data_IF_247765963835
#
_entry.id   IF_247765963835
#
_cell.length_a   1.000
_cell.length_b   1.000
_cell.length_c   1.000
_cell.angle_alpha   90.00
_cell.angle_beta   90.00
_cell.angle_gamma   90.00
#
_symmetry.space_group_name_H-M   'P 1'
#
loop_
_entity.id
_entity.type
_entity.pdbx_description
1 polymer ?
#
# COMPACT_ATOMS: atom_id res chain seq x y z
N UNK A 1 -17.26 -1.49 21.23
CA UNK A 1 -16.99 -1.67 20.10
C UNK A 1 -15.91 -2.85 19.34
N UNK A 2 -17.15 -3.80 18.75
CA UNK A 2 -16.45 -4.83 18.18
C UNK A 2 -15.55 -4.77 16.85
N UNK A 3 -14.31 -5.01 16.79
CA UNK A 3 -13.14 -4.34 15.50
C UNK A 3 -13.84 -5.41 14.58
N UNK A 4 -14.43 -4.92 13.28
CA UNK A 4 -14.02 -5.75 11.98
C UNK A 4 -13.16 -7.16 12.15
N UNK A 5 -14.20 -8.48 12.39
CA UNK A 5 -13.27 -9.46 12.21
C UNK A 5 -13.16 -9.62 10.86
N UNK A 6 -11.85 -9.53 10.02
CA UNK A 6 -11.27 -10.26 8.94
C UNK A 6 -11.77 -11.52 8.72
N UNK A 7 -12.36 -11.73 7.81
CA UNK A 7 -12.69 -12.98 6.95
C UNK A 7 -11.59 -13.56 6.55
N UNK A 8 -11.04 -15.63 6.53
CA UNK A 8 -10.39 -15.94 6.28
C UNK A 8 -9.92 -15.48 5.02
N UNK A 9 -8.66 -15.68 4.57
CA UNK A 9 -8.35 -15.27 3.37
C UNK A 9 -8.12 -16.14 2.47
N UNK A 10 -8.70 -15.13 0.80
CA UNK A 10 -9.16 -15.88 -0.31
C UNK A 10 -7.55 -16.55 -0.76
N UNK A 11 -7.95 -17.80 -0.65
CA UNK A 11 -6.13 -19.09 -1.28
C UNK A 11 -6.43 -18.93 -2.94
N UNK A 12 -5.92 -17.76 -3.74
CA UNK A 12 -5.57 -17.92 -4.84
C UNK A 12 -4.06 -18.12 -4.88
N UNK A 13 -4.18 -18.82 -5.97
CA UNK A 13 -2.76 -19.19 -6.29
C UNK A 13 -1.53 -17.83 -6.70
N UNK A 14 -2.55 -16.94 -6.85
CA UNK A 14 -1.93 -15.92 -7.08
C UNK A 14 -1.15 -14.99 -5.29
N UNK A 15 -1.93 -14.93 -4.63
CA UNK A 15 -2.23 -14.39 -3.22
C UNK A 15 -0.82 -15.82 -2.72
N UNK A 16 -1.09 -16.75 -2.75
CA UNK A 16 -0.03 -17.19 -2.41
C UNK A 16 1.17 -17.72 -2.83
N UNK A 17 1.34 -17.20 -3.79
CA UNK A 17 2.68 -16.57 -4.54
C UNK A 17 3.33 -15.77 -4.32
N UNK A 18 2.35 -14.49 -4.43
CA UNK A 18 3.02 -12.92 -3.75
C UNK A 18 3.63 -13.53 -2.27
N UNK A 19 2.84 -14.39 -1.42
CA UNK A 19 3.14 -13.67 0.20
C UNK A 19 4.21 -15.05 0.55
N UNK A 20 4.48 -16.35 -0.52
CA UNK A 20 5.89 -16.76 -0.54
C UNK A 20 6.61 -16.10 -0.81
N UNK A 21 7.03 -14.91 -1.73
CA UNK A 21 8.43 -14.29 -2.30
C UNK A 21 8.75 -13.31 -1.62
N UNK A 22 7.50 -12.29 -0.74
CA UNK A 22 7.64 -11.42 0.29
C UNK A 22 8.11 -12.22 1.65
N UNK A 23 7.86 -13.46 2.14
CA UNK A 23 7.84 -14.16 3.41
C UNK A 23 9.64 -14.23 3.40
N UNK A 24 9.99 -14.86 2.07
CA UNK A 24 11.41 -15.34 2.00
C UNK A 24 12.45 -14.48 1.64
N UNK A 25 12.09 -13.34 1.58
CA UNK A 25 12.91 -11.85 1.77
C UNK A 25 12.17 -10.84 3.09
N UNK A 26 11.71 -10.63 3.65
CA UNK A 26 11.33 -10.27 4.67
C UNK A 26 11.76 -10.05 5.79
N UNK A 27 12.78 -10.55 6.15
CA UNK A 27 13.97 -9.99 7.15
C UNK A 27 14.83 -8.79 6.23
N UNK A 28 15.62 -9.24 5.13
CA UNK A 28 16.02 -8.49 4.41
C UNK A 28 15.80 -7.10 4.35
N UNK A 29 14.42 -7.77 3.73
CA UNK A 29 13.44 -5.78 3.28
C UNK A 29 13.80 -5.28 4.84
N UNK A 30 13.66 -5.55 6.12
CA UNK A 30 13.19 -5.16 7.29
C UNK A 30 14.54 -4.22 7.48
N UNK A 31 15.61 -4.91 7.22
CA UNK A 31 17.43 -4.36 7.38
C UNK A 31 17.43 -3.25 6.15
N UNK A 32 16.84 -3.72 5.05
CA UNK A 32 17.94 -2.32 3.95
C UNK A 32 17.16 -1.35 4.27
N UNK A 33 17.69 -0.09 4.70
CA UNK A 33 17.68 1.34 4.84
C UNK A 33 16.58 1.78 3.04
N UNK A 34 16.21 2.69 3.99
CA UNK A 34 15.13 3.45 2.85
C UNK A 34 15.81 4.47 2.18
N UNK A 35 16.09 4.11 0.54
CA UNK A 35 17.21 4.96 0.10
C UNK A 35 16.77 6.51 -0.10
N UNK A 36 15.80 7.23 0.23
CA UNK A 36 15.32 8.68 0.43
C UNK A 36 14.50 8.45 1.16
N UNK A 37 14.86 8.84 2.72
CA UNK A 37 14.93 8.99 4.23
C UNK A 37 14.17 10.67 3.59
N UNK A 38 14.05 11.75 3.14
CA UNK A 38 14.10 12.95 2.93
C UNK A 38 12.71 12.64 1.92
N UNK A 39 12.48 12.23 0.66
CA UNK A 39 11.34 11.77 0.27
C UNK A 39 10.30 11.43 1.43
N UNK A 40 10.66 9.96 1.99
CA UNK A 40 10.06 9.18 2.48
C UNK A 40 9.23 10.31 3.77
N UNK A 41 9.94 11.27 4.41
CA UNK A 41 9.85 11.97 5.46
C UNK A 41 8.79 13.24 4.87
N UNK A 42 8.94 13.90 3.65
CA UNK A 42 8.19 14.63 2.94
C UNK A 42 6.97 13.56 2.81
N UNK A 43 7.01 12.43 2.29
CA UNK A 43 5.76 12.01 2.05
C UNK A 43 4.59 11.64 3.40
N UNK A 44 5.32 11.12 4.54
CA UNK A 44 4.89 11.17 6.05
C UNK A 44 4.39 12.29 6.24
N UNK A 45 4.81 13.50 6.43
CA UNK A 45 4.20 14.64 6.97
C UNK A 45 2.76 14.94 5.73
N UNK A 46 2.96 14.68 4.33
CA UNK A 46 1.79 15.16 3.50
C UNK A 46 0.66 14.09 4.07
N UNK A 47 1.20 13.30 4.27
CA UNK A 47 -0.22 12.26 4.54
C UNK A 47 -0.91 12.46 5.66
N UNK A 48 0.16 12.53 6.94
CA UNK A 48 -0.23 13.40 8.80
C UNK A 48 -1.09 14.55 8.45
N UNK A 49 -0.91 15.83 7.47
CA UNK A 49 -1.84 16.83 7.37
C UNK A 49 -3.04 16.65 6.64
N UNK A 50 -3.20 14.76 5.91
CA UNK A 50 -4.36 14.66 5.18
C UNK A 50 -5.37 13.60 5.83
N UNK A 51 -4.78 13.35 7.46
CA UNK A 51 -5.23 12.01 8.25
C UNK A 51 -6.22 13.26 9.54
N UNK A 52 -7.06 12.73 10.36
CA UNK A 52 -7.55 13.40 11.23
C UNK A 52 -7.66 12.15 13.04
N UNK A 53 -7.89 12.19 13.76
CA UNK A 53 -7.44 11.74 14.89
C UNK A 53 -9.03 11.27 15.18
N UNK A 54 -10.06 11.44 14.74
CA UNK A 54 -11.13 10.79 14.47
C UNK A 54 -11.26 9.87 13.21
N UNK A 55 -10.77 9.67 12.26
CA UNK A 55 -10.95 8.68 11.49
C UNK A 55 -10.04 7.08 11.66
N UNK A 56 -11.09 6.04 10.83
CA UNK A 56 -10.77 4.78 10.49
C UNK A 56 -9.13 4.62 9.55
N UNK A 57 -8.59 4.32 9.72
CA UNK A 57 -7.93 3.99 8.54
C UNK A 57 -6.89 2.31 7.88
N UNK A 58 -7.14 2.13 6.72
CA UNK A 58 -6.99 0.91 6.37
C UNK A 58 -5.56 1.50 5.62
N UNK A 59 -4.21 0.43 5.98
CA UNK A 59 -3.66 0.41 5.19
C UNK A 59 -3.34 -1.22 4.56
N UNK A 60 -3.08 -0.74 3.16
CA UNK A 60 -3.07 -2.40 2.79
C UNK A 60 -1.52 -2.20 1.84
N UNK A 61 -1.26 -3.71 2.37
CA UNK A 61 0.55 -3.60 1.80
C UNK A 61 1.69 -2.82 3.01
N UNK A 62 1.22 -2.89 4.16
CA UNK A 62 1.97 -2.98 5.07
C UNK A 62 3.76 -2.86 4.62
N UNK A 63 3.63 -4.36 4.61
CA UNK A 63 5.17 -4.76 4.74
C UNK A 63 5.67 -4.99 6.24
N UNK A 64 6.64 -4.24 6.89
CA UNK A 64 6.92 -4.07 8.15
C UNK A 64 6.41 -3.67 9.25
N UNK A 65 5.64 -2.72 8.47
CA UNK A 65 4.81 -1.65 8.93
C UNK A 65 5.00 -0.49 9.57
N UNK A 66 6.40 -0.02 9.15
CA UNK A 66 7.39 1.40 9.58
C UNK A 66 6.56 2.63 9.19
N UNK A 67 5.43 2.50 8.01
CA UNK A 67 4.93 4.08 7.92
C UNK A 67 3.66 3.29 8.91
N UNK A 68 2.89 2.69 9.21
CA UNK A 68 2.00 2.51 9.84
C UNK A 68 1.83 2.43 11.29
N UNK A 69 3.49 2.19 11.85
CA UNK A 69 3.53 2.88 13.61
C UNK A 69 3.82 4.66 13.34
N UNK A 70 4.24 4.94 12.41
CA UNK A 70 4.16 6.80 12.44
C UNK A 70 2.86 7.58 11.81
N UNK A 71 2.38 6.75 11.13
CA UNK A 71 0.84 7.10 10.70
C UNK A 71 -0.26 7.38 12.05
N UNK A 72 -0.19 5.76 13.02
CA UNK A 72 -1.38 5.02 13.87
C UNK A 72 -1.49 6.54 14.44
N UNK A 73 -0.49 7.30 15.17
CA UNK A 73 -0.72 8.41 16.24
C UNK A 73 -1.56 9.55 15.84
N UNK A 74 -2.04 9.61 14.60
CA UNK A 74 -2.82 10.77 14.07
C UNK A 74 -4.20 10.01 13.72
N UNK A 75 -4.65 8.81 13.80
CA UNK A 75 -5.77 8.10 13.92
C UNK A 75 -6.65 7.64 14.33
N UNK A 76 -7.67 7.55 14.72
CA UNK A 76 -8.83 6.95 15.44
C UNK A 76 -8.18 5.47 16.02
N UNK A 77 -8.15 4.63 14.93
CA UNK A 77 -7.96 3.21 14.70
C UNK A 77 -7.21 3.27 13.02
N UNK A 78 -6.03 2.22 13.21
CA UNK A 78 -5.61 2.15 11.98
C UNK A 78 -5.21 0.16 12.11
N UNK A 79 -5.85 0.10 11.21
CA UNK A 79 -5.60 -1.82 10.65
C UNK A 79 -4.62 -1.50 9.81
N UNK A 80 -3.52 -2.13 9.55
CA UNK A 80 -2.53 -1.99 8.47
C UNK A 80 -2.49 -3.78 7.91
N UNK A 81 -2.17 -4.02 6.99
CA UNK A 81 -2.45 -5.27 6.63
C UNK A 81 -1.28 -5.67 5.17
N UNK A 82 -1.02 -6.66 5.21
CA UNK A 82 0.21 -7.46 3.75
C UNK A 82 -0.18 -8.83 3.87
N UNK A 83 0.04 -9.21 2.73
CA UNK A 83 -0.21 -10.13 1.96
C UNK A 83 0.62 -11.45 2.60
N UNK A 84 1.80 -10.99 3.40
CA UNK A 84 3.06 -11.71 3.83
C UNK A 84 2.76 -11.70 5.18
N UNK A 85 2.79 -13.33 6.14
CA UNK A 85 2.85 -13.29 6.94
C UNK A 85 4.14 -13.44 7.98
N UNK A 86 5.17 -13.48 7.02
CA UNK A 86 6.78 -12.88 7.36
C UNK A 86 6.59 -11.54 8.01
N UNK A 87 5.91 -10.86 6.83
CA UNK A 87 5.83 -9.25 7.35
C UNK A 87 5.20 -8.40 8.39
N UNK A 88 3.97 -8.97 8.53
CA UNK A 88 3.11 -9.29 9.44
C UNK A 88 3.86 -9.44 10.71
N UNK A 89 4.61 -10.32 10.32
CA UNK A 89 5.12 -11.15 12.03
C UNK A 89 6.43 -10.41 12.38
N UNK A 90 6.92 -9.60 12.09
CA UNK A 90 8.15 -7.97 11.84
C UNK A 90 7.69 -6.88 12.50
N UNK A 91 6.14 -6.54 11.99
CA UNK A 91 5.46 -5.90 12.28
C UNK A 91 5.06 -5.34 13.58
N UNK A 92 4.13 -6.75 13.87
CA UNK A 92 3.75 -7.00 15.01
C UNK A 92 5.30 -7.00 16.40
N UNK A 93 6.33 -7.55 15.73
CA UNK A 93 7.48 -7.26 16.54
C UNK A 93 7.70 -5.66 16.98
N UNK A 94 7.62 -4.96 16.09
CA UNK A 94 8.21 -3.62 16.14
C UNK A 94 6.61 -3.11 16.81
N UNK A 95 5.74 -3.32 16.58
CA UNK A 95 4.43 -2.86 17.34
C UNK A 95 4.65 -3.37 19.06
N UNK A 96 5.30 -4.73 19.61
CA UNK A 96 5.88 -4.89 20.74
C UNK A 96 6.68 -4.03 21.55
N UNK A 97 7.84 -3.39 20.36
CA UNK A 97 8.79 -3.05 21.06
C UNK A 97 8.18 -1.09 20.93
N UNK A 98 7.17 -0.85 20.26
CA UNK A 98 7.02 0.49 20.66
C UNK A 98 5.10 0.72 20.45
N UNK A 99 4.52 0.28 21.32
CA UNK A 99 2.88 0.13 21.81
C UNK A 99 2.51 1.54 20.82
N UNK A 100 1.49 0.78 20.09
CA UNK A 100 0.60 1.54 19.72
C UNK A 100 -0.98 1.85 19.56
N UNK A 101 -1.76 1.79 21.00
CA UNK A 101 -3.53 1.19 21.23
C UNK A 101 -4.32 1.59 20.09
N UNK A 102 -3.65 2.24 18.89
CA UNK A 102 -4.80 2.66 17.74
C UNK A 102 -4.68 1.21 16.48
N UNK A 103 -3.38 1.09 16.35
CA UNK A 103 -2.72 0.23 15.56
C UNK A 103 -3.00 -1.33 15.47
N UNK A 104 -3.09 -1.98 14.60
CA UNK A 104 -3.54 -3.56 14.53
C UNK A 104 -2.77 -3.96 13.05
N UNK A 105 -1.85 -5.53 13.60
CA UNK A 105 -1.76 -5.94 12.25
C UNK A 105 -2.63 -7.05 11.42
N UNK A 106 -2.55 -7.43 10.53
CA UNK A 106 -3.50 -8.30 10.09
C UNK A 106 -2.32 -9.13 8.51
N UNK A 107 -2.94 -9.94 8.17
CA UNK A 107 -2.57 -10.84 7.22
C UNK A 107 -3.61 -10.86 5.94
N UNK A 108 -3.58 -9.93 5.24
CA UNK A 108 -4.82 -9.93 4.04
C UNK A 108 -3.97 -9.27 2.58
N UNK A 109 -4.64 -10.26 1.54
CA UNK A 109 -4.33 -10.03 -0.04
C UNK A 109 -4.86 -8.24 -0.22
N UNK A 110 -4.72 -7.83 -1.19
CA UNK A 110 -4.77 -5.81 -2.00
C UNK A 110 -6.17 -6.56 -2.17
N UNK A 111 -6.39 -7.95 -2.91
CA UNK A 111 -7.47 -7.76 -4.20
C UNK A 111 -8.38 -8.57 -3.25
N UNK A 112 -8.24 -8.99 -1.74
CA UNK A 112 -9.25 -10.04 -1.53
C UNK A 112 -10.10 -9.14 -0.61
N UNK A 113 -11.44 -9.53 -0.88
CA UNK A 113 -12.98 -8.79 -0.24
C UNK A 113 -12.76 -8.61 1.58
N UNK A 114 -12.27 -8.16 1.84
CA UNK A 114 -11.86 -8.83 3.39
C UNK A 114 -12.10 -7.76 4.72
N UNK A 115 -11.88 -6.76 3.93
CA UNK A 115 -11.87 -5.35 3.93
C UNK A 115 -13.28 -4.65 4.67
N UNK A 116 -14.13 -5.21 3.90
CA UNK A 116 -15.75 -4.97 4.42
C UNK A 116 -15.90 -3.49 3.18
N UNK A 117 -17.54 -3.21 4.15
CA UNK A 117 -17.59 -1.91 2.67
C UNK A 117 -18.25 -1.12 3.66
N UNK A 118 -17.42 0.21 3.21
CA UNK A 118 -17.54 1.75 3.85
C UNK A 118 -17.18 1.62 4.89
N UNK A 119 -16.03 0.79 5.58
CA UNK A 119 -15.77 0.83 7.10
C UNK A 119 -14.60 1.96 7.23
N UNK A 120 -13.69 2.66 6.24
CA UNK A 120 -12.54 3.43 6.91
C UNK A 120 -12.95 4.77 5.86
N UNK A 121 -12.43 5.77 6.47
CA UNK A 121 -12.37 7.40 6.22
C UNK A 121 -11.61 7.26 5.08
N UNK A 122 -10.23 6.58 5.44
CA UNK A 122 -9.23 6.35 4.57
C UNK A 122 -8.41 4.91 4.36
N UNK A 123 -8.08 4.75 3.28
CA UNK A 123 -7.19 4.04 3.05
C UNK A 123 -5.96 3.85 2.32
N UNK A 124 -4.75 3.47 2.81
CA UNK A 124 -3.56 3.82 2.25
C UNK A 124 -2.59 2.72 1.48
N UNK A 125 -2.19 2.73 0.30
CA UNK A 125 -1.82 2.00 -0.41
C UNK A 125 -0.33 2.52 -0.96
N UNK A 126 0.97 2.52 -0.29
CA UNK A 126 2.44 2.89 -0.40
C UNK A 126 3.29 1.89 -1.05
N UNK A 127 3.98 1.48 -2.19
CA UNK A 127 4.61 0.68 -2.87
C UNK A 127 4.12 -0.45 -3.10
N UNK A 128 2.59 -0.64 -3.27
CA UNK A 128 1.98 -1.47 -3.35
C UNK A 128 1.62 -1.30 -4.58
N UNK A 129 0.44 -0.58 -5.25
CA UNK A 129 -0.47 -1.08 -7.07
C UNK A 129 0.37 -1.43 -8.06
N UNK A 130 1.82 -1.29 -7.89
CA UNK A 130 2.40 -2.05 -9.01
C UNK A 130 2.65 -3.16 -8.88
N UNK A 131 2.71 -3.87 -7.59
CA UNK A 131 3.02 -5.09 -7.08
C UNK A 131 1.76 -6.27 -7.41
N UNK A 132 0.33 -5.39 -7.84
CA UNK A 132 -0.95 -5.86 -8.00
C UNK A 132 -0.58 -7.29 -8.96
N UNK A 133 -1.39 -7.79 -9.20
CA UNK A 133 -1.90 -9.17 -9.90
C UNK A 133 -2.66 -8.07 -10.71
N UNK A 134 -3.66 -7.99 -10.49
CA UNK A 134 -4.84 -6.30 -11.24
C UNK A 134 -5.07 -5.50 -10.32
N UNK A 135 -4.77 -4.25 -11.32
CA UNK A 135 -4.82 -3.22 -10.71
C UNK A 135 -6.00 -2.60 -10.40
N UNK A 136 -7.42 -3.16 -11.39
CA UNK A 136 -8.93 -2.88 -11.13
C UNK A 136 -9.11 -3.13 -10.06
N UNK A 137 -8.75 -4.89 -10.08
CA UNK A 137 -8.82 -5.76 -8.66
C UNK A 137 -9.04 -4.84 -6.90
N UNK A 138 -7.39 -4.54 -7.17
CA UNK A 138 -7.36 -4.17 -6.27
C UNK A 138 -7.62 -2.65 -5.38
N UNK A 139 -7.49 -1.64 -6.50
CA UNK A 139 -8.51 -0.38 -6.27
C UNK A 139 -10.10 -0.60 -6.03
N UNK A 140 -10.84 -1.72 -6.95
CA UNK A 140 -12.24 -1.80 -6.07
C UNK A 140 -12.46 -2.70 -5.19
N UNK A 141 -11.54 -3.25 -4.11
CA UNK A 141 -11.42 -3.67 -2.60
C UNK A 141 -10.76 -2.33 -1.89
N UNK A 142 -10.03 -1.32 -2.61
CA UNK A 142 -9.53 -0.03 -1.86
C UNK A 142 -10.72 0.69 -1.53
N UNK A 143 -11.61 1.09 -2.91
CA UNK A 143 -12.71 1.69 -3.38
C UNK A 143 -13.99 1.18 -2.32
N UNK A 144 -14.34 0.00 -2.52
CA UNK A 144 -15.58 -0.46 -1.27
C UNK A 144 -15.10 -0.43 0.23
N UNK A 145 -13.75 -0.77 0.80
CA UNK A 145 -13.33 -0.52 1.73
C UNK A 145 -13.77 1.18 2.48
N UNK A 146 -13.71 2.17 1.57
CA UNK A 146 -13.87 3.47 2.12
C UNK A 146 -15.31 4.02 2.12
N UNK A 147 -15.24 4.88 3.09
CA UNK A 147 -17.32 5.57 3.31
C UNK A 147 -17.14 6.60 2.33
N UNK A 148 -18.42 7.10 2.29
CA UNK A 148 -18.85 7.95 0.81
C UNK A 148 -17.77 9.14 1.73
N UNK A 149 -17.27 10.09 0.61
CA UNK A 149 -16.51 10.79 1.00
C UNK A 149 -14.82 10.85 1.64
N UNK A 150 -14.82 9.36 1.56
CA UNK A 150 -13.53 9.23 2.20
C UNK A 150 -12.18 8.92 1.14
N UNK A 151 -10.77 9.14 1.21
CA UNK A 151 -10.39 8.82 0.49
C UNK A 151 -9.04 7.85 0.44
N UNK A 152 -8.34 7.63 -1.16
CA UNK A 152 -7.39 6.89 -1.29
C UNK A 152 -6.34 7.65 -1.30
N UNK A 153 -5.20 7.59 -0.68
CA UNK A 153 -3.88 7.64 -0.86
C UNK A 153 -2.75 6.85 -1.35
N UNK A 154 -2.41 6.89 -2.11
CA UNK A 154 -1.26 5.79 -2.72
C UNK A 154 0.54 6.70 -3.17
N UNK A 155 1.30 5.96 -3.05
CA UNK A 155 2.35 6.32 -3.68
C UNK A 155 2.79 5.02 -4.20
N UNK A 156 3.38 5.15 -5.58
CA UNK A 156 4.03 4.05 -6.18
C UNK A 156 4.67 4.09 -7.16
N UNK A 157 5.56 3.41 -7.12
CA UNK A 157 6.53 3.68 -8.56
C UNK A 157 5.66 3.58 -10.11
N UNK A 158 5.79 4.48 -10.79
CA UNK A 158 4.84 4.12 -12.30
C UNK A 158 6.04 3.61 -13.30
N UNK A 159 6.68 2.62 -13.51
CA UNK A 159 7.41 1.58 -14.20
C UNK A 159 7.60 2.20 -15.70
N UNK A 160 6.63 2.22 -15.89
CA UNK A 160 6.86 3.07 -17.79
C UNK A 160 7.32 4.87 -17.77
N UNK A 161 7.75 5.42 -16.26
CA UNK A 161 8.32 6.53 -16.61
C UNK A 161 10.07 6.37 -16.29
N UNK A 162 10.47 4.80 -15.92
CA UNK A 162 11.55 4.51 -15.63
C UNK A 162 12.26 4.39 -17.64
N UNK A 163 13.91 4.35 -17.26
CA UNK A 163 14.61 4.15 -18.45
C UNK A 163 13.43 2.54 -19.03
N UNK A 164 13.39 2.43 -20.50
CA UNK A 164 12.75 1.39 -20.45
C UNK A 164 13.56 0.02 -20.69
N UNK A 165 14.43 -0.30 -20.72
CA UNK A 165 15.24 -1.57 -20.28
C UNK A 165 15.26 -2.05 -18.60
N UNK A 166 14.47 -1.21 -17.89
CA UNK A 166 14.19 -1.27 -16.40
C UNK A 166 13.19 -2.64 -15.98
N UNK A 167 12.00 -1.79 -16.59
CA UNK A 167 10.54 -2.51 -17.07
C UNK A 167 10.15 -3.60 -18.23
N UNK A 168 11.37 -3.90 -19.21
CA UNK A 168 10.80 -4.14 -20.41
C UNK A 168 11.91 -5.63 -20.37
N UNK A 169 13.15 -5.50 -20.13
CA UNK A 169 14.65 -6.21 -19.88
C UNK A 169 14.74 -6.97 -18.80
N UNK A 170 15.08 -6.22 -17.85
CA UNK A 170 15.56 -6.47 -16.88
C UNK A 170 14.59 -7.16 -15.56
N UNK A 171 13.48 -6.70 -15.65
CA UNK A 171 12.72 -7.05 -14.87
C UNK A 171 11.99 -8.07 -14.52
N UNK A 172 11.65 -8.61 -16.27
CA UNK A 172 11.35 -10.17 -16.46
C UNK A 172 12.49 -10.99 -16.46
N UNK A 173 13.82 -10.87 -16.59
CA UNK A 173 14.96 -11.33 -16.41
C UNK A 173 15.40 -11.85 -14.90
N UNK A 174 14.98 -10.72 -13.85
CA UNK A 174 15.25 -11.31 -12.80
C UNK A 174 13.79 -11.83 -12.17
N UNK A 175 12.24 -11.59 -12.91
CA UNK A 175 11.35 -12.62 -12.49
C UNK A 175 11.51 -14.35 -12.77
N UNK A 176 12.27 -14.43 -13.96
CA UNK A 176 12.34 -15.50 -14.38
C UNK A 176 13.89 -16.30 -13.38
N UNK A 177 14.39 -15.50 -12.55
CA UNK A 177 15.45 -16.14 -11.83
C UNK A 177 14.66 -16.21 -10.26
N UNK A 178 13.26 -15.73 -10.03
CA UNK A 178 12.91 -15.87 -8.90
C UNK A 178 13.45 -14.50 -7.99
N UNK A 179 13.95 -13.49 -8.54
CA UNK A 179 14.14 -12.20 -8.02
C UNK A 179 13.76 -10.74 -7.95
N UNK A 180 13.17 -11.14 -8.55
CA UNK A 180 11.75 -9.64 -8.23
C UNK A 180 10.12 -10.77 -8.50
N UNK A 181 9.21 -10.08 -7.64
CA UNK A 181 7.83 -10.08 -7.69
C UNK A 181 7.17 -9.85 -9.46
N UNK A 182 5.75 -10.17 -9.44
CA UNK A 182 5.25 -9.60 -10.62
C UNK A 182 4.94 -8.03 -10.25
N UNK A 183 5.25 -7.34 -11.29
CA UNK A 183 4.89 -5.76 -11.09
C UNK A 183 4.31 -5.70 -13.22
N UNK A 184 3.70 -4.45 -12.61
CA UNK A 184 2.32 -3.93 -13.51
C UNK A 184 3.16 -2.68 -13.78
N UNK A 185 3.44 -2.94 -14.98
CA UNK A 185 4.11 -1.91 -15.93
C UNK A 185 3.13 -0.56 -16.35
N UNK A 186 3.20 0.87 -15.63
CA UNK A 186 2.03 1.73 -15.96
C UNK A 186 2.72 3.54 -15.51
N UNK A 187 2.32 4.59 -16.00
CA UNK A 187 3.15 5.87 -16.04
C UNK A 187 1.62 6.25 -14.67
N UNK A 188 2.03 7.46 -14.71
CA UNK A 188 0.78 8.05 -13.37
C UNK A 188 -0.34 8.39 -13.77
N UNK A 189 -0.63 8.57 -15.66
CA UNK A 189 -1.46 8.87 -15.91
C UNK A 189 -2.84 7.59 -16.28
N UNK A 190 -1.76 6.73 -16.79
CA UNK A 190 -2.73 4.98 -16.18
C UNK A 190 -3.37 5.32 -14.84
N UNK A 191 -2.56 5.16 -14.05
CA UNK A 191 -2.60 5.13 -12.40
C UNK A 191 -4.06 6.12 -12.10
N UNK A 192 -3.82 7.00 -12.30
CA UNK A 192 -4.93 8.23 -11.74
C UNK A 192 -6.61 7.72 -12.87
N UNK A 193 -6.25 7.26 -14.08
CA UNK A 193 -7.24 6.90 -15.30
C UNK A 193 -7.64 5.48 -14.62
N UNK A 194 -7.22 4.69 -14.04
CA UNK A 194 -7.62 3.71 -13.67
C UNK A 194 -8.61 3.88 -12.33
N UNK A 195 -8.21 4.97 -11.16
CA UNK A 195 -8.59 5.34 -10.05
C UNK A 195 -9.85 6.50 -10.80
N UNK A 196 -9.56 6.78 -11.48
CA UNK A 196 -11.26 7.50 -11.69
C UNK A 196 -12.11 6.68 -12.34
N UNK A 197 -12.28 5.34 -13.02
CA UNK A 197 -12.36 4.26 -13.31
C UNK A 197 -13.35 3.80 -12.64
N UNK A 198 -12.54 3.49 -11.42
CA UNK A 198 -13.56 3.20 -10.20
C UNK A 198 -14.07 4.05 -9.39
N UNK A 199 -14.42 5.23 -10.52
CA UNK A 199 -15.61 6.42 -9.37
C UNK A 199 -14.43 7.38 -8.65
N UNK A 200 -13.30 7.20 -8.50
CA UNK A 200 -12.58 8.31 -7.70
C UNK A 200 -12.13 9.21 -8.14
N UNK A 201 -12.18 10.80 -7.59
CA UNK A 201 -11.86 12.27 -8.05
C UNK A 201 -10.46 11.71 -7.31
N UNK A 202 -9.56 12.45 -8.53
CA UNK A 202 -8.50 12.98 -8.31
C UNK A 202 -8.64 14.44 -7.07
N UNK A 203 -7.85 14.59 -6.64
CA UNK A 203 -7.49 15.84 -5.23
C UNK A 203 -6.26 16.37 -6.02
N UNK A 204 -5.32 15.66 -5.91
CA UNK A 204 -3.86 15.55 -6.07
C UNK A 204 -2.62 14.24 -6.18
N UNK A 205 -2.08 15.22 -7.58
CA UNK A 205 -0.68 14.18 -7.67
C UNK A 205 0.52 14.98 -7.14
N UNK A 206 1.34 14.52 -6.88
CA UNK A 206 2.58 14.77 -6.50
C UNK A 206 3.82 13.94 -6.52
N UNK A 207 4.73 14.93 -6.44
CA UNK A 207 6.15 14.02 -6.39
C UNK A 207 7.05 13.70 -5.30
N UNK A 208 7.38 13.13 -4.01
CA UNK A 208 7.87 14.04 -3.22
C UNK A 208 9.76 13.01 -2.97
N UNK A 209 9.87 12.65 -4.18
CA UNK A 209 11.49 11.77 -4.16
C UNK A 209 12.29 13.56 -4.00
N UNK A 210 13.57 13.16 -3.22
CA UNK A 210 14.22 14.38 -3.43
C UNK A 210 15.84 14.28 -3.94
N UNK A 211 15.78 12.66 -4.53
CA UNK A 211 16.92 12.21 -5.11
C UNK A 211 16.55 11.84 -6.26
N UNK A 212 17.17 12.51 -7.48
CA UNK A 212 17.33 12.30 -9.08
C UNK A 212 15.86 12.29 -9.24
N UNK A 213 15.32 11.62 -10.61
CA UNK A 213 14.09 11.58 -11.14
C UNK A 213 12.97 10.83 -10.69
N UNK A 214 11.89 11.47 -9.37
CA UNK A 214 11.69 10.69 -8.61
C UNK A 214 10.18 9.84 -9.69
N UNK A 215 10.17 8.53 -9.91
CA UNK A 215 9.38 7.90 -10.56
C UNK A 215 8.38 7.47 -9.72
N UNK A 216 7.81 7.86 -8.35
CA UNK A 216 6.95 7.54 -7.37
C UNK A 216 5.86 8.63 -7.70
N UNK A 217 4.26 8.43 -8.31
CA UNK A 217 3.22 8.81 -8.10
C UNK A 217 3.30 8.93 -6.87
N UNK A 218 2.87 9.84 -5.69
CA UNK A 218 1.71 10.40 -4.91
C UNK A 218 0.87 10.77 -5.48
N UNK A 219 -0.72 10.24 -5.12
CA UNK A 219 -2.14 10.33 -5.37
C UNK A 219 -2.84 10.30 -4.38
N UNK A 220 -3.57 11.48 -4.24
CA UNK A 220 -4.66 11.82 -3.64
C UNK A 220 -5.83 12.05 -4.08
N UNK A 221 -6.88 10.80 -3.86
CA UNK A 221 -8.55 10.76 -4.48
C UNK A 221 -9.32 10.41 -3.78
N UNK A 222 -10.45 10.82 -4.30
CA UNK A 222 -11.57 10.88 -3.05
C UNK A 222 -12.80 10.19 -3.44
N UNK A 223 -13.35 9.34 -2.60
CA UNK A 223 -14.69 8.84 -3.37
C UNK A 223 -15.82 9.42 -3.68
N UNK A 224 -16.55 9.87 -3.85
CA UNK A 224 -17.71 10.94 -3.74
C UNK A 224 -18.65 10.18 -3.15
N UNK A 225 -19.54 11.29 -2.19
CA UNK A 225 -20.17 11.18 -1.27
C UNK A 225 -21.50 10.49 -1.47
#
# INVERSE_FOLDING_TARGET
>A
MSSPAIAPVSDTLAAASKARFWDRIARKYAADPIADMAGYEATLQRVQGLLAPQQDVLEIGCGTGSTALRLAPFTRSMLATDVSAGMIAIARERLANQPSPQLRFAVADAEAPVFGCGVFDAVLAFNLLHLATDLDAALQQAVAALRPGGLLISKTPCLAEMNPLIPYLAVPLMRAIGKAPAVLCFDEHRLTSAMAQQGLHIVCTERHGRRGKDIRAFVVARKPG
#
